data_IF_324004124136
#
_entry.id   IF_324004124136
#
_cell.length_a   1.000
_cell.length_b   1.000
_cell.length_c   1.000
_cell.angle_alpha   90.00
_cell.angle_beta   90.00
_cell.angle_gamma   90.00
#
_symmetry.space_group_name_H-M   'P 1'
#
loop_
_entity.id
_entity.type
_entity.pdbx_description
1 polymer ?
#
# COMPACT_ATOMS: atom_id res chain seq x y z
N UNK A 1 3.39 0.43 6.64
CA UNK A 1 2.98 1.16 5.42
C UNK A 1 1.14 1.48 5.78
N UNK A 2 0.84 0.67 4.90
CA UNK A 2 -0.75 0.65 4.64
C UNK A 2 -1.02 0.92 6.18
N UNK A 3 -0.94 -0.30 6.97
CA UNK A 3 -1.58 -0.12 8.41
C UNK A 3 -1.07 1.01 9.19
N UNK A 4 0.09 1.24 9.02
CA UNK A 4 0.38 2.79 9.45
C UNK A 4 -0.34 3.81 9.04
N UNK A 5 -0.39 4.23 7.97
CA UNK A 5 -0.90 5.78 6.96
C UNK A 5 -2.40 5.58 7.82
N UNK A 6 -2.84 4.69 7.85
CA UNK A 6 -4.10 4.24 8.32
C UNK A 6 -4.72 4.26 9.63
N UNK A 7 -3.62 3.57 10.82
CA UNK A 7 -3.30 3.64 12.66
C UNK A 7 -4.15 2.48 12.53
N UNK A 8 -4.46 1.44 11.92
CA UNK A 8 -5.20 0.39 12.06
C UNK A 8 -4.35 -0.64 12.42
N UNK A 9 -5.05 -1.91 12.62
CA UNK A 9 -4.28 -3.22 12.87
C UNK A 9 -3.81 -3.84 11.33
N UNK A 10 -2.49 -4.22 11.39
CA UNK A 10 -1.77 -5.22 10.00
C UNK A 10 -3.09 -6.25 9.25
N UNK A 11 -3.78 -6.79 10.43
CA UNK A 11 -4.69 -7.89 10.47
C UNK A 11 -5.66 -7.25 9.43
N UNK A 12 -6.36 -6.08 9.32
CA UNK A 12 -7.13 -5.36 8.83
C UNK A 12 -6.53 -5.07 7.49
N UNK A 13 -5.31 -5.42 7.11
CA UNK A 13 -4.82 -4.75 6.04
C UNK A 13 -4.76 -5.97 4.97
N UNK A 14 -5.64 -6.03 3.75
CA UNK A 14 -5.28 -7.33 2.59
C UNK A 14 -4.52 -6.33 1.10
N UNK A 15 -3.49 -6.72 1.42
CA UNK A 15 -2.34 -5.72 0.18
C UNK A 15 -1.82 -7.14 -0.69
N UNK A 16 -1.80 -7.12 -1.97
CA UNK A 16 -0.85 -7.80 -2.67
C UNK A 16 -0.36 -7.36 -3.41
N UNK A 17 1.22 -8.11 -4.07
CA UNK A 17 2.09 -7.98 -4.76
C UNK A 17 2.33 -8.79 -5.62
N UNK A 18 2.15 -8.67 -7.06
CA UNK A 18 2.50 -9.27 -8.30
C UNK A 18 3.91 -8.99 -9.12
N UNK A 19 4.26 -10.03 -9.88
CA UNK A 19 5.53 -9.58 -10.80
C UNK A 19 6.90 -10.56 -9.75
N UNK A 20 8.07 -9.70 -10.48
CA UNK A 20 8.71 -10.39 -10.16
C UNK A 20 9.87 -9.56 -8.82
N UNK A 21 10.30 -10.27 -7.56
CA UNK A 21 10.57 -9.95 -6.87
C UNK A 21 12.12 -8.78 -6.98
N UNK A 22 12.00 -7.51 -6.46
CA UNK A 22 13.04 -6.28 -6.47
C UNK A 22 12.20 -5.64 -7.25
N UNK A 23 13.11 -4.58 -8.47
CA UNK A 23 12.20 -3.68 -9.17
C UNK A 23 11.10 -3.80 -10.00
N UNK A 24 10.82 -5.05 -10.34
CA UNK A 24 9.50 -5.88 -11.10
C UNK A 24 8.68 -6.06 -10.56
N UNK A 25 8.47 -5.68 -9.01
CA UNK A 25 7.26 -5.87 -8.44
C UNK A 25 6.12 -4.92 -8.32
N UNK A 26 5.08 -5.37 -8.57
CA UNK A 26 3.28 -4.34 -8.54
C UNK A 26 2.87 -4.94 -7.45
N UNK A 27 2.88 -3.56 -6.70
CA UNK A 27 1.64 -3.38 -5.73
C UNK A 27 0.22 -3.47 -6.31
N UNK A 28 -0.40 -4.08 -5.95
CA UNK A 28 -2.13 -4.24 -6.26
C UNK A 28 -2.47 -3.17 -5.79
N UNK A 29 -2.52 -1.79 -5.82
CA UNK A 29 -3.48 -0.70 -5.32
C UNK A 29 -4.99 -0.94 -5.28
N UNK A 30 -5.40 -1.29 -6.58
CA UNK A 30 -7.11 -1.37 -7.26
C UNK A 30 -7.84 -2.48 -6.30
N UNK A 31 -6.66 -3.70 -5.79
CA UNK A 31 -7.06 -5.08 -5.14
C UNK A 31 -6.78 -4.82 -3.49
N UNK A 32 -5.75 -3.90 -3.44
CA UNK A 32 -5.41 -3.71 -1.56
C UNK A 32 -6.98 -2.83 -0.98
N UNK A 33 -7.13 -3.29 0.44
CA UNK A 33 -8.56 -3.11 1.06
C UNK A 33 -7.96 -2.35 2.63
N UNK A 34 -8.57 -1.88 3.27
CA UNK A 34 -8.36 -1.44 4.87
C UNK A 34 -9.50 -1.98 5.03
N UNK A 35 -9.51 -2.46 6.28
CA UNK A 35 -11.29 -3.08 6.64
C UNK A 35 -12.27 -3.23 5.51
N UNK A 36 -11.87 -3.80 4.36
CA UNK A 36 -12.69 -4.16 3.39
C UNK A 36 -12.63 -3.55 2.18
N UNK A 37 -12.49 -1.77 2.60
CA UNK A 37 -12.01 -0.37 1.76
C UNK A 37 -11.44 -0.80 0.68
N UNK A 38 -11.41 -0.35 -0.53
CA UNK A 38 -10.69 -0.25 -1.59
C UNK A 38 -9.70 1.17 -1.10
N UNK A 39 -8.51 0.95 -1.48
CA UNK A 39 -7.31 1.74 -0.96
C UNK A 39 -7.90 3.30 -2.15
N UNK A 40 -8.18 2.83 -3.53
CA UNK A 40 -8.78 4.58 -4.13
C UNK A 40 -9.91 5.01 -3.52
N UNK A 41 -10.63 4.46 -3.25
CA UNK A 41 -11.64 4.81 -2.18
C UNK A 41 -11.92 5.72 -1.00
N UNK A 42 -10.88 5.26 -0.66
CA UNK A 42 -10.18 5.52 1.16
C UNK A 42 -9.38 7.02 0.48
N UNK A 43 -8.38 7.23 -0.88
CA UNK A 43 -8.35 8.32 -1.41
C UNK A 43 -9.60 9.25 -2.01
N UNK A 44 -10.50 8.79 -2.14
CA UNK A 44 -11.87 9.56 -2.65
C UNK A 44 -12.66 10.29 -1.29
N UNK A 45 -12.38 9.54 0.21
CA UNK A 45 -13.16 9.85 1.10
C UNK A 45 -12.22 10.85 1.71
N UNK A 46 -11.13 11.37 1.44
CA UNK A 46 -10.04 11.84 1.87
C UNK A 46 -9.53 11.43 3.43
N UNK A 47 -9.17 10.09 3.23
CA UNK A 47 -8.55 9.46 4.30
C UNK A 47 -7.50 9.86 4.30
N UNK A 48 -6.94 9.44 3.39
CA UNK A 48 -5.24 9.57 2.63
C UNK A 48 -5.14 10.59 1.70
N UNK A 49 -4.05 11.00 0.48
CA UNK A 49 -3.90 11.76 -0.44
C UNK A 49 -3.68 10.97 -1.76
N UNK A 50 -3.55 10.76 -2.63
CA UNK A 50 -2.68 9.99 -3.58
C UNK A 50 -1.26 10.46 -3.39
N UNK A 51 -0.61 11.56 -3.31
CA UNK A 51 1.13 11.17 -3.17
C UNK A 51 1.21 10.15 -1.76
N UNK A 52 0.64 10.16 -0.77
CA UNK A 52 0.97 9.52 0.07
C UNK A 52 0.81 8.26 -0.45
N UNK A 53 -0.27 7.81 -0.71
CA UNK A 53 -0.35 6.35 -1.20
C UNK A 53 0.77 5.68 -2.33
N UNK A 54 0.82 6.77 -3.46
CA UNK A 54 1.89 6.78 -4.02
C UNK A 54 3.39 6.47 -3.43
N UNK A 55 3.73 6.97 -2.55
CA UNK A 55 4.75 7.19 -1.50
C UNK A 55 5.26 5.73 -0.91
N UNK A 56 3.89 5.60 -0.36
CA UNK A 56 3.82 4.04 0.02
C UNK A 56 4.40 2.99 -0.97
N UNK A 57 3.70 2.98 -2.32
CA UNK A 57 3.69 1.90 -3.17
C UNK A 57 5.03 1.76 -3.38
N UNK A 58 5.71 3.11 -3.96
CA UNK A 58 7.50 3.45 -3.96
C UNK A 58 8.12 2.99 -2.88
N UNK A 59 7.81 3.02 -1.47
CA UNK A 59 8.54 2.57 -0.41
C UNK A 59 8.46 1.19 -0.89
N UNK A 60 7.09 0.61 -0.92
CA UNK A 60 6.84 -1.50 -0.99
C UNK A 60 7.66 -1.34 -1.88
N UNK A 61 8.25 -0.99 -3.24
CA UNK A 61 9.09 -1.67 -4.19
C UNK A 61 10.56 -1.31 -3.31
N UNK A 62 11.20 -0.69 -2.47
CA UNK A 62 12.30 -0.39 -2.34
C UNK A 62 12.55 -1.11 -1.06
N UNK A 63 11.36 -1.78 -0.28
CA UNK A 63 11.22 -2.23 1.15
C UNK A 63 12.24 -3.51 1.23
N UNK A 64 13.13 -3.72 0.16
CA UNK A 64 14.11 -4.31 0.26
C UNK A 64 15.37 -3.79 0.18
N UNK A 65 15.62 -2.84 -0.35
CA UNK A 65 16.95 -2.18 -0.44
C UNK A 65 16.88 -1.13 0.86
N UNK A 66 15.52 -0.58 1.80
CA UNK A 66 15.56 0.14 2.87
C UNK A 66 16.51 -0.45 3.81
N UNK A 67 16.58 -2.04 3.87
CA UNK A 67 16.98 -2.48 5.44
C UNK A 67 18.62 -3.04 5.09
N UNK A 68 19.58 -3.14 4.04
CA UNK A 68 20.68 -3.63 3.86
C UNK A 68 21.78 -2.27 3.93
#
# INVERSE_FOLDING_TARGET
FLAEEFNVSVEDVTAFVLGGHGDTMVPLIRYSTVAGIPLPDLVAMGWTSQEKLDAIVQRTRDGGAEIV
#
